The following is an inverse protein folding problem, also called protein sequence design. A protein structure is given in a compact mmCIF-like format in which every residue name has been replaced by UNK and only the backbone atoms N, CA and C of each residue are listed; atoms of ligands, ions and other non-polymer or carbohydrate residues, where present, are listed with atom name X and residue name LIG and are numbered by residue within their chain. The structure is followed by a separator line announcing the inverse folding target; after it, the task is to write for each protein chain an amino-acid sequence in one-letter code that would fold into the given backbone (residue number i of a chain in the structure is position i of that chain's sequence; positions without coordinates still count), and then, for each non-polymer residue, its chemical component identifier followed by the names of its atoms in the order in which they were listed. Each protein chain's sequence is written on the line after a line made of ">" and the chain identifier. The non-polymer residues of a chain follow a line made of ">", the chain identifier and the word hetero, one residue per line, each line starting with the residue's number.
data_IF_585339131965
#
_entry.id   IF_585339131965
#
_cell.length_a   1.000
_cell.length_b   1.000
_cell.length_c   1.000
_cell.angle_alpha   90.00
_cell.angle_beta   90.00
_cell.angle_gamma   90.00
#
_symmetry.space_group_name_H-M   'P 1'
#
loop_
_entity.id
_entity.type
_entity.pdbx_description
1 polymer ?
#
# COMPACT_ATOMS: atom_id res chain seq x y z
N UNK A 1 20.06 -43.24 48.64
CA UNK A 1 19.19 -42.33 48.02
C UNK A 1 19.98 -41.39 47.43
N UNK A 2 19.51 -41.31 45.96
CA UNK A 2 19.83 -40.75 44.63
C UNK A 2 19.43 -39.51 44.77
N UNK A 3 20.16 -38.03 44.90
CA UNK A 3 19.96 -36.96 44.68
C UNK A 3 19.02 -36.58 43.13
N UNK A 4 17.69 -36.72 42.97
CA UNK A 4 17.38 -36.15 41.82
C UNK A 4 18.20 -34.85 41.14
N UNK A 5 18.95 -34.87 40.47
CA UNK A 5 19.35 -33.88 39.86
C UNK A 5 18.38 -33.20 39.03
N UNK A 6 18.00 -32.29 39.66
CA UNK A 6 16.86 -31.10 39.27
C UNK A 6 17.47 -30.33 38.75
N UNK A 7 17.54 -30.20 37.32
CA UNK A 7 17.65 -29.27 36.38
C UNK A 7 17.50 -27.99 36.81
N UNK A 8 17.98 -27.02 36.86
CA UNK A 8 17.44 -25.70 37.27
C UNK A 8 16.35 -25.39 35.58
N UNK A 9 15.11 -24.78 36.28
CA UNK A 9 14.04 -24.54 35.61
C UNK A 9 14.23 -23.54 34.66
N UNK A 10 14.99 -23.53 33.29
CA UNK A 10 15.05 -22.62 32.41
C UNK A 10 13.86 -22.09 31.28
N UNK A 11 13.43 -21.26 30.98
CA UNK A 11 12.16 -20.92 30.07
C UNK A 11 12.93 -21.69 28.55
N UNK A 12 14.00 -21.46 28.54
CA UNK A 12 14.45 -22.34 27.05
C UNK A 12 13.77 -23.97 27.34
N UNK A 13 13.41 -24.64 28.22
CA UNK A 13 13.54 -25.98 28.88
C UNK A 13 11.83 -25.99 29.34
N UNK A 14 10.78 -25.20 28.89
CA UNK A 14 9.61 -25.03 29.57
C UNK A 14 8.40 -25.70 28.39
N UNK A 15 7.81 -26.96 29.32
CA UNK A 15 7.31 -27.46 27.86
C UNK A 15 6.31 -26.55 27.69
N UNK A 16 5.77 -26.82 25.78
CA UNK A 16 5.12 -26.28 24.69
C UNK A 16 3.94 -25.75 25.25
N UNK A 17 3.42 -26.25 26.24
CA UNK A 17 2.02 -26.14 26.71
C UNK A 17 1.65 -24.84 27.44
N UNK A 18 3.11 -24.44 28.46
CA UNK A 18 3.65 -23.77 29.69
C UNK A 18 4.23 -22.16 28.37
N UNK A 19 4.65 -22.43 27.53
CA UNK A 19 4.87 -21.50 26.39
C UNK A 19 3.96 -20.98 25.78
N UNK A 20 2.80 -21.87 25.04
CA UNK A 20 1.82 -21.26 24.82
C UNK A 20 0.74 -20.13 25.51
N UNK A 21 0.89 -20.77 27.00
CA UNK A 21 0.15 -20.16 27.78
C UNK A 21 0.68 -18.64 28.17
N UNK A 22 2.12 -18.89 28.74
CA UNK A 22 2.69 -17.61 28.69
C UNK A 22 2.42 -16.32 27.40
N UNK A 23 2.96 -16.99 26.17
CA UNK A 23 2.63 -16.30 24.50
C UNK A 23 1.26 -16.04 24.67
N UNK A 24 -0.04 -16.69 25.28
CA UNK A 24 -1.14 -15.95 25.37
C UNK A 24 -1.70 -15.17 26.17
N UNK A 25 -1.02 -15.24 27.41
CA UNK A 25 -0.94 -13.82 28.32
C UNK A 25 -0.15 -12.41 27.85
N UNK A 26 1.00 -12.60 27.11
CA UNK A 26 2.34 -11.39 27.27
C UNK A 26 1.90 -10.97 25.71
N UNK A 27 0.79 -10.49 25.37
CA UNK A 27 0.49 -9.79 23.88
C UNK A 27 1.60 -8.88 23.44
N UNK A 28 1.75 -7.72 24.54
CA UNK A 28 2.95 -6.90 23.86
C UNK A 28 4.53 -6.99 23.69
N UNK A 29 4.96 -8.25 24.80
CA UNK A 29 5.99 -8.80 24.10
C UNK A 29 6.31 -9.81 23.26
N UNK A 30 5.70 -10.26 22.33
CA UNK A 30 5.88 -11.37 21.37
C UNK A 30 7.43 -11.37 20.58
N UNK A 31 7.71 -10.40 19.70
CA UNK A 31 8.96 -9.73 19.51
C UNK A 31 10.14 -10.39 19.47
N UNK A 32 10.10 -10.34 21.35
CA UNK A 32 11.40 -10.56 22.23
C UNK A 32 11.01 -12.00 22.19
N UNK A 33 10.13 -12.79 22.71
CA UNK A 33 10.20 -14.12 23.25
C UNK A 33 10.20 -14.82 21.93
N UNK A 34 10.02 -14.29 20.41
CA UNK A 34 10.30 -15.61 19.37
C UNK A 34 12.21 -15.49 19.73
N UNK A 35 12.77 -14.67 20.32
CA UNK A 35 14.33 -14.50 20.39
C UNK A 35 14.75 -15.49 21.41
N UNK A 36 13.81 -15.89 22.24
CA UNK A 36 14.06 -17.27 23.32
C UNK A 36 14.66 -18.00 23.20
N UNK A 37 13.84 -18.97 22.33
CA UNK A 37 14.31 -20.25 21.23
C UNK A 37 13.44 -20.30 20.36
N UNK A 38 14.32 -21.84 19.63
CA UNK A 38 13.20 -22.29 18.44
C UNK A 38 11.52 -22.67 18.72
N UNK A 39 11.77 -22.95 20.10
CA UNK A 39 10.09 -23.46 20.74
C UNK A 39 9.53 -22.55 20.96
N UNK A 40 9.54 -21.56 21.39
CA UNK A 40 9.40 -20.24 21.95
C UNK A 40 8.99 -19.38 20.17
N UNK A 41 9.48 -19.28 19.34
CA UNK A 41 9.75 -19.00 18.32
C UNK A 41 8.39 -19.20 17.89
N UNK A 42 8.26 -20.94 17.31
CA UNK A 42 7.38 -21.74 17.02
C UNK A 42 5.93 -21.35 17.70
N UNK A 43 5.60 -21.46 19.28
CA UNK A 43 4.37 -21.06 19.40
C UNK A 43 4.31 -19.70 19.58
N UNK A 44 5.03 -18.64 19.29
CA UNK A 44 4.64 -17.29 18.93
C UNK A 44 3.82 -17.24 17.71
N UNK A 45 4.62 -17.92 16.57
CA UNK A 45 4.00 -17.97 15.51
C UNK A 45 2.49 -18.87 15.32
N UNK A 46 2.32 -20.10 15.84
CA UNK A 46 1.37 -20.10 16.01
C UNK A 46 0.54 -19.51 17.02
N UNK A 47 0.79 -19.09 17.84
CA UNK A 47 -0.82 -17.87 18.58
C UNK A 47 -0.82 -16.66 17.50
N UNK A 48 0.36 -16.39 16.95
CA UNK A 48 -0.18 -14.98 15.93
C UNK A 48 -0.57 -15.75 15.04
N UNK A 49 -0.71 -16.96 13.89
CA UNK A 49 -1.17 -17.08 13.22
C UNK A 49 -3.06 -18.06 14.03
N UNK A 50 -3.25 -17.75 15.13
CA UNK A 50 -4.82 -17.68 15.35
C UNK A 50 -5.30 -16.86 15.91
N UNK A 51 -4.16 -15.71 15.41
CA UNK A 51 -4.93 -13.92 16.01
C UNK A 51 -4.78 -13.54 14.79
N UNK A 52 -5.09 -13.92 13.87
CA UNK A 52 -5.02 -12.93 12.42
C UNK A 52 -6.09 -12.27 12.72
N UNK A 53 -6.37 -11.10 12.65
CA UNK A 53 -7.68 -10.48 12.32
C UNK A 53 -7.84 -10.39 10.86
N UNK A 54 -8.95 -10.07 10.43
CA UNK A 54 -9.50 -9.86 9.47
C UNK A 54 -9.75 -8.14 9.08
N UNK A 55 -9.49 -7.60 8.29
CA UNK A 55 -9.47 -6.04 7.71
C UNK A 55 -10.96 -6.30 7.13
N UNK A 56 -11.82 -5.55 7.62
CA UNK A 56 -13.14 -5.54 6.82
C UNK A 56 -12.57 -4.34 5.45
N UNK A 57 -12.20 -3.19 5.51
CA UNK A 57 -11.66 -2.43 4.90
C UNK A 57 -10.66 -1.78 4.50
N UNK A 58 -9.63 -1.96 3.70
CA UNK A 58 -8.57 -0.67 3.61
C UNK A 58 -8.66 -0.29 1.88
N UNK A 59 -8.72 1.57 2.51
CA UNK A 59 -8.79 2.18 1.71
C UNK A 59 -7.21 2.96 1.15
N UNK A 60 -6.81 2.62 -0.15
CA UNK A 60 -5.40 3.37 -0.40
C UNK A 60 -5.69 4.30 -0.98
N UNK A 61 -5.47 5.98 -1.06
CA UNK A 61 -5.38 6.92 -1.90
C UNK A 61 -4.19 7.19 -2.04
N UNK A 62 -3.70 8.13 -3.47
CA UNK A 62 -2.80 9.34 -3.20
C UNK A 62 -3.30 10.23 -3.85
N UNK A 63 -2.79 11.75 -2.98
CA UNK A 63 -3.11 13.18 -3.20
C UNK A 63 -3.20 13.08 -4.55
N UNK A 64 -3.10 12.36 -5.29
CA UNK A 64 -3.30 13.03 -6.87
C UNK A 64 -4.41 14.52 -6.88
N UNK A 65 -5.10 14.41 -6.31
CA UNK A 65 -5.83 15.53 -6.53
C UNK A 65 -6.46 16.18 -5.20
N UNK A 66 -5.35 17.29 -4.71
CA UNK A 66 -5.86 18.35 -4.30
C UNK A 66 -6.10 19.59 -5.18
N UNK A 67 -7.27 18.79 -5.63
CA UNK A 67 -8.40 20.72 -6.17
C UNK A 67 -8.65 20.89 -4.88
N UNK A 68 -7.96 21.94 -4.16
CA UNK A 68 -8.02 22.48 -2.45
C UNK A 68 -9.43 22.89 -3.04
N UNK A 69 -10.97 22.16 -2.22
CA UNK A 69 -11.89 22.53 -2.78
C UNK A 69 -12.77 23.91 -1.61
N UNK A 70 -11.52 25.02 -1.51
CA UNK A 70 -11.65 26.17 -1.30
C UNK A 70 -12.11 26.80 -2.50
N UNK A 71 -13.61 26.43 -2.76
CA UNK A 71 -14.27 27.16 -3.95
C UNK A 71 -14.37 28.72 -3.09
N UNK A 72 -14.19 29.24 -1.62
CA UNK A 72 -13.52 30.46 -0.97
C UNK A 72 -12.43 30.73 -1.50
N UNK A 73 -11.68 30.49 -2.24
CA UNK A 73 -10.24 31.19 -2.32
C UNK A 73 -10.75 32.21 -3.89
N UNK A 74 -12.15 32.48 -4.26
CA UNK A 74 -12.09 33.85 -5.32
C UNK A 74 -11.71 35.48 -4.84
N UNK A 75 -11.71 35.45 -3.04
CA UNK A 75 -11.41 36.50 -2.76
C UNK A 75 -10.04 36.99 -3.11
N UNK A 76 -9.27 36.08 -2.78
CA UNK A 76 -7.81 36.08 -2.94
C UNK A 76 -6.96 36.47 -4.05
N UNK A 77 -7.95 36.75 -5.23
CA UNK A 77 -7.25 36.62 -7.15
C UNK A 77 -6.58 38.35 -6.52
N UNK A 78 -6.52 38.88 -6.25
CA UNK A 78 -6.01 40.18 -5.52
C UNK A 78 -4.70 40.75 -4.33
N UNK A 79 -4.32 39.37 -3.90
CA UNK A 79 -3.41 39.60 -3.38
C UNK A 79 -1.92 39.17 -4.20
N UNK A 80 -0.59 40.06 -4.31
CA UNK A 80 0.66 39.26 -4.49
C UNK A 80 0.80 38.12 -4.12
N UNK A 81 1.04 36.96 -5.40
CA UNK A 81 0.92 35.50 -5.18
C UNK A 81 2.17 34.95 -3.82
N UNK A 82 2.23 34.91 -2.16
CA UNK A 82 3.37 34.50 -1.43
C UNK A 82 4.03 33.48 -2.29
N UNK A 83 5.38 34.12 -2.70
CA UNK A 83 6.19 32.99 -3.06
C UNK A 83 6.18 31.52 -2.91
N UNK A 84 6.08 31.03 -3.92
CA UNK A 84 5.76 29.30 -3.82
C UNK A 84 6.37 28.85 -3.13
N UNK A 85 6.29 28.07 -1.72
CA UNK A 85 7.57 27.28 -1.62
C UNK A 85 7.42 25.91 -2.70
N UNK A 86 8.50 25.43 -2.79
CA UNK A 86 8.43 24.38 -3.58
C UNK A 86 7.64 23.52 -2.92
N UNK A 87 6.24 23.11 -3.12
CA UNK A 87 5.11 22.02 -2.85
C UNK A 87 5.86 20.79 -2.61
N UNK A 88 5.78 19.94 -1.40
CA UNK A 88 6.16 18.41 -1.96
C UNK A 88 5.74 17.91 -2.86
N UNK A 89 6.16 17.41 -3.55
CA UNK A 89 5.69 16.48 -5.01
C UNK A 89 4.40 15.74 -4.48
N UNK A 90 3.32 16.01 -4.60
CA UNK A 90 1.83 15.39 -4.33
C UNK A 90 1.82 14.24 -4.19
N UNK A 91 2.47 14.07 -5.73
CA UNK A 91 2.41 12.25 -6.43
C UNK A 91 2.69 11.45 -5.78
N UNK A 92 3.54 11.23 -4.83
CA UNK A 92 4.12 10.08 -4.53
C UNK A 92 4.12 9.78 -2.83
N UNK A 93 2.26 10.58 -2.19
CA UNK A 93 1.80 10.47 -0.80
C UNK A 93 1.12 9.48 -0.99
N UNK A 94 1.27 8.13 -0.35
CA UNK A 94 -0.25 7.22 0.47
C UNK A 94 -0.72 7.79 1.06
N UNK A 95 -1.87 7.78 1.48
CA UNK A 95 -2.72 7.65 3.03
C UNK A 95 -3.34 6.34 2.54
N UNK A 96 -3.92 5.72 4.18
CA UNK A 96 -4.11 4.82 4.35
C UNK A 96 -5.32 4.89 5.22
N UNK A 97 -6.46 4.27 4.88
CA UNK A 97 -7.70 4.35 5.65
C UNK A 97 -7.87 2.95 6.02
N UNK A 98 -8.36 2.28 7.15
CA UNK A 98 -8.49 0.93 7.66
C UNK A 98 -9.67 0.68 8.53
N UNK A 99 -10.63 -0.14 7.91
CA UNK A 99 -11.73 -0.40 9.38
C UNK A 99 -11.66 -1.60 9.88
N UNK A 100 -11.48 -1.54 10.98
CA UNK A 100 -10.99 -2.63 12.52
C UNK A 100 -12.48 -3.00 13.35
N UNK A 101 -11.89 -4.08 13.70
CA UNK A 101 -13.19 -4.88 14.76
C UNK A 101 -12.04 -4.31 15.60
N UNK A 102 -13.24 -3.71 16.65
CA UNK A 102 -12.61 -2.92 18.21
C UNK A 102 -12.18 -4.25 18.84
N UNK A 103 -11.93 -5.48 18.95
CA UNK A 103 -11.10 -6.02 19.31
C UNK A 103 -9.57 -6.24 18.88
N UNK A 104 -9.35 -5.13 18.01
CA UNK A 104 -8.14 -5.25 17.66
C UNK A 104 -6.78 -4.60 18.63
N UNK A 105 -6.28 -4.51 19.32
CA UNK A 105 -5.09 -3.76 20.49
C UNK A 105 -4.73 -2.50 19.35
N UNK A 106 -4.88 -1.26 19.86
CA UNK A 106 -4.60 -0.58 19.26
C UNK A 106 -3.09 -0.22 19.12
N UNK A 107 -2.56 -0.48 20.07
CA UNK A 107 -1.16 -0.77 20.34
C UNK A 107 -0.35 -1.35 19.19
N UNK A 108 -1.16 -2.53 18.65
CA UNK A 108 -0.28 -3.40 17.86
C UNK A 108 -0.11 -2.75 16.36
N UNK A 109 -1.06 -1.78 16.09
CA UNK A 109 -1.22 -0.92 14.72
C UNK A 109 -0.84 0.41 14.90
N UNK A 110 -0.26 0.43 15.94
CA UNK A 110 0.87 1.71 16.13
C UNK A 110 -0.75 3.23 16.21
N UNK A 111 -1.82 2.65 16.66
CA UNK A 111 -2.85 3.66 17.23
C UNK A 111 -2.37 4.42 18.36
N UNK A 112 -2.63 6.14 18.15
CA UNK A 112 -1.60 6.81 19.03
C UNK A 112 -0.29 7.73 18.72
N UNK A 113 0.28 6.35 17.81
CA UNK A 113 1.69 7.07 17.32
C UNK A 113 1.87 7.65 15.76
N UNK A 114 1.57 6.48 15.08
CA UNK A 114 1.79 6.74 13.54
C UNK A 114 -0.23 7.07 12.94
N UNK A 115 -0.69 6.13 13.52
CA UNK A 115 -2.24 6.14 13.41
C UNK A 115 -3.20 6.70 14.01
N UNK A 116 -4.11 7.50 13.68
CA UNK A 116 -5.14 8.27 13.93
C UNK A 116 -6.70 7.54 13.95
N UNK A 117 -7.61 7.74 15.29
CA UNK A 117 -8.87 7.28 14.55
C UNK A 117 -9.95 8.38 13.74
N UNK A 118 -10.14 8.18 12.74
CA UNK A 118 -10.67 8.48 11.71
C UNK A 118 -11.91 8.57 12.18
N UNK A 119 -12.94 7.59 12.05
CA UNK A 119 -14.31 7.32 13.14
C UNK A 119 -14.36 6.36 13.76
N UNK A 120 -15.78 5.90 14.50
CA UNK A 120 -16.17 4.69 15.35
C UNK A 120 -17.05 4.45 15.06
N UNK A 121 -17.46 2.90 14.76
CA UNK A 121 -18.38 2.50 14.63
C UNK A 121 -18.83 1.48 15.63
N UNK A 122 -20.42 1.02 15.95
CA UNK A 122 -20.43 -0.24 17.09
C UNK A 122 -19.81 -0.79 17.34
N UNK A 123 -18.98 -1.69 16.48
CA UNK A 123 -18.07 -2.77 16.65
C UNK A 123 -17.10 -2.88 15.74
N UNK A 124 -16.50 -1.56 15.13
CA UNK A 124 -15.02 -1.44 14.61
C UNK A 124 -14.69 0.19 14.72
N UNK A 125 -13.48 0.23 14.58
CA UNK A 125 -12.86 1.93 14.51
C UNK A 125 -12.09 2.05 12.90
N UNK A 126 -12.66 3.53 12.35
CA UNK A 126 -11.85 3.34 10.85
C UNK A 126 -10.73 4.28 11.77
N UNK A 127 -9.59 3.98 11.01
CA UNK A 127 -8.41 4.66 11.47
C UNK A 127 -7.45 4.91 10.24
N UNK A 128 -6.65 6.31 10.28
CA UNK A 128 -5.80 6.34 9.46
C UNK A 128 -4.58 7.13 9.62
N UNK A 129 -3.81 6.66 8.47
CA UNK A 129 -2.09 7.52 9.01
C UNK A 129 -2.12 8.79 8.09
N UNK A 130 -1.01 9.32 8.47
CA UNK A 130 -1.09 10.67 7.97
C UNK A 130 0.03 10.45 6.41
N UNK A 131 0.05 11.17 5.19
CA UNK A 131 -0.06 10.97 4.15
C UNK A 131 1.73 10.40 3.92
N UNK A 132 1.93 9.10 3.31
CA UNK A 132 3.50 8.46 3.44
C UNK A 132 3.90 8.64 2.34
N UNK A 133 5.79 8.87 1.93
CA UNK A 133 5.77 8.85 0.93
C UNK A 133 6.32 7.45 0.38
N UNK A 134 5.81 7.20 -0.99
CA UNK A 134 6.64 5.96 -1.54
C UNK A 134 7.13 6.41 -2.71
N UNK A 135 8.42 5.67 -2.73
CA UNK A 135 9.09 6.09 -4.14
C UNK A 135 9.20 4.43 -5.11
N UNK A 136 9.68 4.49 -6.21
CA UNK A 136 10.37 3.49 -6.87
C UNK A 136 11.69 2.99 -6.33
N UNK A 137 11.36 2.10 -5.46
CA UNK A 137 12.51 1.50 -4.65
C UNK A 137 13.95 0.82 -5.97
N UNK A 138 13.28 0.41 -7.44
CA UNK A 138 14.05 0.08 -7.97
C UNK A 138 15.08 1.16 -8.62
N UNK A 139 14.71 2.17 -9.00
CA UNK A 139 15.04 2.96 -10.04
C UNK A 139 16.24 3.98 -9.42
N UNK A 140 15.72 4.59 -8.05
CA UNK A 140 16.83 5.48 -7.24
C UNK A 140 17.50 4.65 -6.73
N UNK A 141 16.98 3.63 -6.15
CA UNK A 141 18.34 2.59 -5.44
C UNK A 141 19.89 2.31 -6.70
N UNK A 142 19.34 1.50 -7.67
CA UNK A 142 20.00 1.32 -8.71
C UNK A 142 20.97 2.65 -9.27
N UNK A 143 20.11 3.80 -9.73
CA UNK A 143 20.34 5.24 -9.62
C UNK A 143 21.95 5.48 -8.85
N UNK A 144 21.21 5.40 -7.61
CA UNK A 144 22.13 5.96 -6.06
C UNK A 144 23.20 4.85 -6.09
N UNK A 145 22.95 3.49 -6.36
CA UNK A 145 24.34 2.52 -6.24
C UNK A 145 25.23 3.15 -7.36
N UNK A 146 24.89 3.17 -8.54
CA UNK A 146 25.78 3.78 -9.53
C UNK A 146 26.47 5.28 -9.13
N UNK A 147 25.93 5.87 -8.56
CA UNK A 147 26.62 7.50 -7.88
C UNK A 147 27.23 7.01 -7.31
N UNK A 148 27.09 6.05 -6.48
CA UNK A 148 28.22 6.10 -5.08
C UNK A 148 29.24 4.95 -5.62
N UNK A 149 29.00 4.13 -7.00
CA UNK A 149 30.26 3.73 -6.82
C UNK A 149 30.93 4.16 -8.02
N UNK A 150 30.26 5.30 -8.78
CA UNK A 150 30.66 6.07 -9.92
C UNK A 150 31.80 7.56 -8.56
N UNK A 151 31.49 7.44 -8.01
CA UNK A 151 31.83 8.23 -6.61
C UNK A 151 33.22 7.44 -6.42
N UNK A 152 32.83 6.43 -5.39
CA UNK A 152 34.35 5.47 -5.02
C UNK A 152 34.90 5.43 -6.22
N UNK A 153 34.38 4.90 -7.18
CA UNK A 153 35.35 4.65 -8.45
C UNK A 153 36.25 6.26 -8.85
N UNK A 154 35.91 7.16 -8.48
CA UNK A 154 36.72 8.83 -8.93
C UNK A 154 37.17 8.86 -7.72
N UNK A 155 37.11 8.67 -6.14
CA UNK A 155 37.97 8.43 -5.23
C UNK A 155 38.80 7.62 -5.27
N UNK A 156 38.92 6.77 -5.68
CA UNK A 156 40.35 5.47 -5.68
C UNK A 156 41.56 6.15 -5.99
N UNK A 157 40.69 7.28 -7.32
CA UNK A 157 42.04 7.47 -8.51
C UNK A 157 42.52 9.21 -7.98
N UNK A 158 42.22 9.77 -6.83
CA UNK A 158 42.29 10.46 -6.47
C UNK A 158 43.20 10.46 -4.60
N UNK A 159 44.47 10.47 -4.27
CA UNK A 159 44.73 10.69 -2.69
C UNK A 159 44.70 11.50 -2.57
N UNK A 160 43.92 11.67 -1.23
CA UNK A 160 43.62 11.93 -0.29
C UNK A 160 42.63 13.38 -0.01
N UNK A 161 41.34 13.21 -0.21
CA UNK A 161 39.95 13.55 -0.54
C UNK A 161 40.11 14.28 0.88
N UNK A 162 39.86 13.89 1.79
CA UNK A 162 39.56 14.07 3.35
C UNK A 162 40.45 15.82 3.64
N UNK A 163 41.50 16.07 2.89
CA UNK A 163 42.82 17.29 3.22
C UNK A 163 41.68 18.74 1.92
N UNK A 164 41.27 18.19 1.19
CA UNK A 164 40.46 19.16 0.40
C UNK A 164 39.53 19.72 0.96
N UNK A 165 38.38 19.32 1.91
CA UNK A 165 37.20 19.89 2.10
C UNK A 165 38.18 20.78 3.31
N UNK A 166 38.84 20.37 3.91
CA UNK A 166 39.66 21.26 4.98
C UNK A 166 40.68 22.46 4.36
N UNK A 167 41.36 22.06 3.31
CA UNK A 167 42.14 23.04 2.64
C UNK A 167 41.29 23.89 1.70
N UNK A 168 39.71 23.40 1.69
CA UNK A 168 39.00 24.53 0.73
C UNK A 168 38.36 25.52 1.82
N UNK A 169 37.89 24.94 2.83
CA UNK A 169 37.41 26.07 3.77
C UNK A 169 38.65 26.66 4.81
N UNK A 170 39.47 26.11 4.82
CA UNK A 170 40.65 27.07 5.15
C UNK A 170 41.01 28.31 4.44
N UNK A 171 40.94 27.93 2.73
CA UNK A 171 41.22 28.93 1.88
C UNK A 171 40.32 30.05 1.43
N UNK A 172 39.01 29.42 1.81
CA UNK A 172 37.78 30.39 1.76
C UNK A 172 37.91 31.14 3.01
N UNK A 173 38.26 30.51 4.28
CA UNK A 173 38.47 31.42 5.75
C UNK A 173 39.80 32.59 5.48
N UNK A 174 41.04 32.08 4.60
CA UNK A 174 42.02 32.99 4.60
C UNK A 174 41.42 33.93 2.41
N UNK A 175 41.15 33.80 2.22
CA UNK A 175 40.71 34.48 0.93
C UNK A 175 39.97 35.99 1.54
N UNK A 176 38.76 35.48 2.60
CA UNK A 176 38.22 36.20 3.24
C UNK A 176 38.46 37.67 4.08
N UNK A 177 39.40 36.45 4.69
CA UNK A 177 40.29 37.06 6.05
C UNK A 177 41.15 38.66 5.04
N UNK A 178 41.55 38.09 4.09
CA UNK A 178 42.64 39.25 3.51
C UNK A 178 41.71 39.99 2.64
N UNK A 179 40.54 39.91 2.13
CA UNK A 179 39.49 40.89 1.26
C UNK A 179 39.03 42.14 2.33
N UNK A 180 38.89 41.32 3.33
CA UNK A 180 37.79 42.28 4.37
C UNK A 180 38.44 42.59 5.79
N UNK A 181 39.51 42.37 6.02
CA UNK A 181 39.92 43.40 7.27
C UNK A 181 39.70 43.04 8.39
N UNK A 182 38.44 42.65 8.51
CA UNK A 182 37.25 42.19 10.25
C UNK A 182 36.55 41.36 8.93
N UNK A 183 36.94 39.52 10.03
CA UNK A 183 35.66 38.35 9.64
C UNK A 183 35.27 38.50 10.93
N UNK A 184 33.83 38.50 10.73
CA UNK A 184 32.53 38.39 11.85
C UNK A 184 32.76 36.59 12.00
N UNK A 185 33.17 36.05 12.60
CA UNK A 185 32.80 34.73 12.43
C UNK A 185 31.07 34.11 12.48
N UNK A 186 30.24 34.90 12.00
CA UNK A 186 29.21 34.84 12.27
C UNK A 186 28.89 34.58 10.52
N UNK A 187 29.86 35.16 9.83
CA UNK A 187 29.31 34.65 8.06
C UNK A 187 29.77 33.39 7.68
N UNK A 188 31.34 33.03 8.41
CA UNK A 188 31.87 31.78 7.87
C UNK A 188 31.23 30.59 8.70
N UNK A 189 30.11 30.86 10.16
CA UNK A 189 29.11 29.74 10.12
C UNK A 189 28.36 29.69 9.84
N UNK A 190 27.68 30.90 8.59
CA UNK A 190 26.63 31.12 8.15
C UNK A 190 26.73 30.12 6.82
N UNK A 191 27.84 30.39 6.05
CA UNK A 191 28.32 29.75 5.00
C UNK A 191 28.36 28.30 5.33
N UNK A 192 29.25 27.75 6.80
CA UNK A 192 29.12 26.41 6.88
C UNK A 192 27.79 25.64 7.07
N UNK A 193 27.14 26.56 8.00
CA UNK A 193 25.68 26.15 8.19
C UNK A 193 24.91 26.00 7.09
N UNK A 194 24.59 26.45 5.71
CA UNK A 194 24.13 27.06 4.63
C UNK A 194 25.15 25.57 3.82
N UNK A 195 26.32 25.10 3.85
CA UNK A 195 26.79 24.01 2.85
C UNK A 195 26.54 22.73 4.40
N UNK A 196 26.37 23.00 5.30
CA UNK A 196 25.44 21.74 5.83
C UNK A 196 24.29 21.48 5.85
N UNK A 197 22.94 22.73 5.86
CA UNK A 197 21.89 22.76 5.22
C UNK A 197 21.55 22.15 3.90
N UNK A 198 22.58 22.76 3.12
CA UNK A 198 22.49 22.15 1.11
C UNK A 198 23.19 20.91 1.27
N UNK A 199 24.23 20.74 1.79
CA UNK A 199 24.36 18.74 2.38
C UNK A 199 23.35 18.09 3.23
N UNK A 200 22.10 18.62 3.55
CA UNK A 200 21.02 18.40 4.16
C UNK A 200 20.20 16.50 3.97
N UNK A 201 20.83 15.98 4.23
CA UNK A 201 21.57 14.72 4.24
C UNK A 201 20.05 13.54 3.53
N UNK A 202 20.66 13.57 2.33
CA UNK A 202 20.02 12.49 1.54
C UNK A 202 19.39 11.07 2.15
N UNK A 203 19.94 10.91 3.57
CA UNK A 203 19.74 10.03 4.54
C UNK A 203 18.51 10.43 5.29
N UNK A 204 18.28 11.77 5.65
CA UNK A 204 17.19 12.30 6.46
C UNK A 204 16.20 11.63 5.52
N UNK A 205 15.76 11.60 3.95
CA UNK A 205 14.32 11.51 3.32
C UNK A 205 14.75 9.91 3.27
N UNK A 206 15.89 9.32 2.72
CA UNK A 206 15.82 8.03 3.47
C UNK A 206 15.37 7.11 4.51
N UNK A 207 15.35 7.64 5.15
CA UNK A 207 15.73 7.57 6.93
C UNK A 207 13.60 7.33 6.85
N UNK A 208 12.78 8.36 6.61
CA UNK A 208 11.43 8.70 6.40
C UNK A 208 11.20 7.67 5.13
N UNK A 209 11.90 6.92 4.31
CA UNK A 209 11.13 6.23 3.35
C UNK A 209 11.14 4.93 4.01
N UNK A 210 12.12 4.39 4.28
CA UNK A 210 12.26 2.80 5.22
C UNK A 210 11.43 2.78 6.73
N UNK A 211 10.75 3.91 6.82
CA UNK A 211 9.74 4.20 7.98
C UNK A 211 8.76 4.27 7.39
N UNK A 212 8.17 4.66 6.82
CA UNK A 212 6.95 4.47 5.81
C UNK A 212 6.44 2.83 5.58
N UNK A 213 7.59 2.15 4.47
CA UNK A 213 7.55 0.76 3.97
C UNK A 213 7.18 0.05 5.64
N UNK A 214 8.09 0.29 6.40
CA UNK A 214 8.39 -0.92 7.73
C UNK A 214 7.18 -0.50 8.56
N UNK A 215 6.38 0.57 8.85
CA UNK A 215 4.94 0.82 9.17
C UNK A 215 4.06 0.23 8.39
N UNK A 216 3.68 0.11 7.56
CA UNK A 216 3.01 -0.45 6.93
C UNK A 216 3.02 -1.98 6.76
N UNK A 217 4.52 -2.45 6.28
CA UNK A 217 4.67 -3.57 6.78
C UNK A 217 4.43 -4.13 8.11
N UNK A 218 4.49 -3.70 8.97
CA UNK A 218 3.97 -3.71 10.45
C UNK A 218 2.78 -4.15 10.56
N UNK A 219 1.81 -3.25 10.22
CA UNK A 219 0.64 -2.80 10.35
C UNK A 219 0.07 -4.13 9.64
N UNK A 220 0.65 -4.49 8.32
CA UNK A 220 -0.67 -5.58 7.56
C UNK A 220 -0.19 -6.91 8.37
N UNK A 221 1.29 -6.84 8.58
CA UNK A 221 1.60 -8.01 9.51
C UNK A 221 0.73 -8.96 10.90
N UNK A 222 -0.34 -7.43 10.89
CA UNK A 222 -1.07 -8.14 11.93
C UNK A 222 -2.29 -8.46 11.39
N UNK A 223 -2.63 -9.05 10.11
CA UNK A 223 -3.88 -9.55 9.40
C UNK A 223 -3.36 -10.51 8.86
N UNK A 224 -4.73 -11.73 8.43
CA UNK A 224 -4.20 -12.39 7.58
C UNK A 224 -5.50 -12.17 6.55
N UNK A 225 -6.51 -11.70 6.50
CA UNK A 225 -7.22 -10.92 5.09
C UNK A 225 -7.18 -9.73 5.23
N UNK A 226 -7.83 -9.76 4.12
CA UNK A 226 -8.82 -8.37 3.40
C UNK A 226 -9.73 -8.21 2.94
N UNK A 227 -10.80 -7.92 3.64
CA UNK A 227 -12.34 -8.56 2.67
C UNK A 227 -12.35 -7.31 1.52
N UNK A 228 -11.91 -6.16 1.54
CA UNK A 228 -12.33 -5.12 0.49
C UNK A 228 -10.89 -4.23 0.63
N UNK A 229 -9.97 -4.28 -0.32
CA UNK A 229 -8.97 -3.54 -0.81
C UNK A 229 -9.05 -2.64 -1.92
N UNK A 230 -9.32 -1.13 -1.56
CA UNK A 230 -9.57 -0.13 -2.36
C UNK A 230 -8.32 0.19 -2.54
N UNK A 231 -7.98 0.71 -4.25
CA UNK A 231 -6.87 1.68 -4.60
C UNK A 231 -7.36 2.65 -5.14
N UNK A 232 -6.75 3.82 -5.04
CA UNK A 232 -7.62 5.14 -5.26
C UNK A 232 -6.94 5.74 -5.48
N UNK A 233 -7.15 6.45 -6.97
CA UNK A 233 -6.47 7.73 -7.90
C UNK A 233 -4.61 7.60 -7.66
N UNK A 234 -4.15 6.51 -7.90
CA UNK A 234 -3.07 6.16 -8.31
C UNK A 234 -2.41 6.46 -9.41
N UNK A 235 -1.73 7.33 -9.79
CA UNK A 235 -0.64 7.94 -10.99
C UNK A 235 0.19 7.43 -10.93
N UNK A 236 0.74 6.86 -10.20
CA UNK A 236 2.36 6.36 -10.22
C UNK A 236 1.44 4.85 -10.48
N UNK A 237 2.59 3.85 -11.22
CA UNK A 237 1.78 2.02 -10.44
C UNK A 237 3.21 1.90 -9.89
N UNK A 238 4.48 2.56 -9.37
CA UNK A 238 5.32 2.08 -8.69
C UNK A 238 5.20 2.28 -7.39
N UNK A 239 4.22 3.61 -7.03
CA UNK A 239 4.02 3.89 -5.84
C UNK A 239 3.23 2.78 -5.17
N UNK A 240 1.65 2.28 -6.37
CA UNK A 240 0.60 1.84 -5.84
C UNK A 240 1.74 0.60 -5.65
N UNK A 241 2.57 -0.28 -6.36
CA UNK A 241 3.34 -1.66 -6.45
C UNK A 241 4.17 -1.54 -4.92
N UNK A 242 4.77 -0.54 -4.88
CA UNK A 242 5.34 -0.17 -3.61
C UNK A 242 4.48 -0.58 -2.43
N UNK A 243 3.10 0.14 -2.21
CA UNK A 243 2.36 0.25 -1.31
C UNK A 243 2.08 -1.50 -0.86
N UNK A 244 1.24 -2.01 -2.07
CA UNK A 244 0.75 -3.38 -2.06
C UNK A 244 2.00 -4.27 -1.90
N UNK A 245 3.24 -4.01 -2.22
CA UNK A 245 4.42 -5.06 -1.60
C UNK A 245 4.58 -5.15 -0.03
N UNK A 246 4.06 -4.17 0.61
CA UNK A 246 3.81 -4.20 2.02
C UNK A 246 3.22 -5.20 2.66
N UNK A 247 2.09 -5.54 1.37
CA UNK A 247 0.76 -6.57 2.19
C UNK A 247 1.50 -7.82 2.27
N UNK A 248 2.76 -7.80 2.08
CA UNK A 248 3.10 -9.22 2.12
C UNK A 248 2.35 -10.75 0.89
N UNK A 249 1.87 -11.45 1.95
CA UNK A 249 0.74 -12.78 1.08
C UNK A 249 -0.55 -12.74 2.30
N UNK A 250 -1.14 -11.41 2.36
CA UNK A 250 -2.47 -11.13 2.83
C UNK A 250 -3.09 -12.00 1.94
N UNK A 251 -4.41 -12.63 1.88
CA UNK A 251 -5.41 -13.06 1.42
C UNK A 251 -6.36 -11.87 1.12
N UNK A 252 -6.84 -11.02 -0.02
CA UNK A 252 -7.60 -10.05 -0.57
C UNK A 252 -9.06 -10.81 -1.22
N UNK A 253 -9.66 -10.34 -0.95
CA UNK A 253 -10.99 -10.73 -1.26
C UNK A 253 -11.64 -10.36 -2.01
N UNK A 254 -12.02 -8.89 -1.96
CA UNK A 254 -11.92 -7.80 -3.38
C UNK A 254 -10.74 -7.30 -3.20
N UNK A 255 -10.84 -6.50 -4.62
CA UNK A 255 -9.84 -5.50 -4.98
C UNK A 255 -11.05 -4.39 -5.41
N UNK A 256 -11.30 -3.13 -5.71
CA UNK A 256 -11.18 -1.80 -5.98
C UNK A 256 -10.27 -1.02 -6.67
N UNK A 257 -10.34 -0.80 -7.99
CA UNK A 257 -9.84 -0.12 -8.58
C UNK A 257 -10.33 1.02 -8.85
N UNK A 258 -10.46 2.28 -8.03
CA UNK A 258 -10.72 4.10 -8.58
C UNK A 258 -9.71 4.92 -9.63
N UNK A 259 -10.16 5.76 -10.40
CA UNK A 259 -9.37 6.76 -10.95
C UNK A 259 -8.67 6.08 -11.76
N UNK A 260 -8.49 4.95 -12.46
CA UNK A 260 -7.39 4.10 -12.83
C UNK A 260 -7.68 4.14 -14.62
N UNK A 261 -6.80 4.35 -15.89
CA UNK A 261 -6.98 4.74 -16.81
C UNK A 261 -6.72 2.71 -17.13
N UNK A 262 -7.79 2.11 -17.76
CA UNK A 262 -7.24 0.58 -18.13
C UNK A 262 -6.40 0.73 -19.05
N UNK A 263 -5.45 0.00 -18.76
CA UNK A 263 -4.18 -0.35 -19.77
C UNK A 263 -3.94 -1.43 -19.56
N UNK A 264 -2.99 -1.74 -20.52
CA UNK A 264 -2.08 -3.34 -20.22
C UNK A 264 -1.02 -3.13 -19.00
N UNK A 265 -0.87 -1.77 -18.63
CA UNK A 265 0.26 -2.14 -17.29
C UNK A 265 -0.90 -2.60 -16.10
N UNK A 266 -2.12 -1.63 -16.03
CA UNK A 266 -2.83 -1.95 -14.62
C UNK A 266 -3.52 -3.62 -15.20
N UNK A 267 -3.94 -3.98 -16.18
CA UNK A 267 -4.26 -5.44 -16.22
C UNK A 267 -3.26 -6.73 -15.78
N UNK A 268 -1.82 -6.41 -16.32
CA UNK A 268 -0.92 -6.79 -15.72
C UNK A 268 -0.74 -6.79 -13.86
N UNK A 269 -0.81 -6.05 -13.91
CA UNK A 269 -0.83 -5.25 -12.35
C UNK A 269 -1.71 -6.58 -11.54
N UNK A 270 -3.46 -6.22 -12.17
CA UNK A 270 -3.87 -6.79 -11.64
C UNK A 270 -4.26 -9.02 -11.91
N UNK A 271 -3.54 -8.91 -12.62
CA UNK A 271 -3.20 -10.26 -12.67
C UNK A 271 -2.00 -11.18 -11.49
N UNK A 272 -1.39 -10.18 -11.67
CA UNK A 272 0.21 -9.98 -10.45
C UNK A 272 -0.94 -10.02 -9.46
N UNK A 273 -1.52 -9.55 -8.59
CA UNK A 273 -2.27 -9.42 -7.67
C UNK A 273 -3.12 -10.34 -7.14
N UNK A 274 -4.07 -10.73 -8.05
CA UNK A 274 -5.29 -11.84 -8.27
C UNK A 274 -4.08 -13.01 -7.85
N UNK A 275 -2.80 -13.72 -8.57
CA UNK A 275 -2.51 -14.36 -8.43
C UNK A 275 -1.15 -14.83 -6.99
N UNK A 276 -1.14 -13.38 -6.49
CA UNK A 276 -0.20 -13.22 -5.40
C UNK A 276 -0.63 -13.20 -4.38
N UNK A 277 -2.67 -12.79 -4.00
CA UNK A 277 -3.09 -12.26 -2.77
C UNK A 277 -4.44 -13.11 -3.12
N UNK A 278 -4.42 -13.60 -4.20
CA UNK A 278 -6.01 -14.61 -4.18
C UNK A 278 -7.34 -13.79 -3.94
N UNK A 279 -6.82 -12.70 -5.17
CA UNK A 279 -8.21 -12.21 -5.11
C UNK A 279 -9.16 -12.62 -6.18
N UNK A 280 -10.40 -12.67 -5.16
CA UNK A 280 -11.61 -13.29 -5.81
C UNK A 280 -12.50 -12.20 -6.56
N UNK A 281 -12.53 -10.79 -6.40
CA UNK A 281 -13.40 -9.93 -6.92
C UNK A 281 -12.37 -8.84 -7.24
N UNK A 282 -12.85 -8.46 -8.17
CA UNK A 282 -12.09 -7.36 -9.25
C UNK A 282 -12.77 -6.39 -9.51
N UNK A 283 -13.23 -4.95 -9.43
CA UNK A 283 -14.27 -3.78 -9.03
C UNK A 283 -13.33 -2.60 -9.91
N UNK A 284 -13.89 -2.15 -11.43
CA UNK A 284 -12.97 -0.82 -12.01
C UNK A 284 -14.71 -0.12 -11.78
N UNK A 285 -14.03 1.34 -11.42
CA UNK A 285 -14.87 2.59 -11.76
C UNK A 285 -14.90 3.04 -13.23
N UNK A 286 -13.84 2.96 -13.59
CA UNK A 286 -13.78 3.46 -15.09
C UNK A 286 -13.40 2.56 -16.04
N UNK A 287 -13.78 2.08 -17.38
CA UNK A 287 -13.26 0.99 -18.64
C UNK A 287 -13.74 1.84 -19.64
N UNK A 288 -12.92 3.01 -20.35
CA UNK A 288 -12.87 3.67 -21.39
C UNK A 288 -12.13 3.29 -22.28
N UNK A 289 -11.59 2.26 -22.09
CA UNK A 289 -10.65 1.75 -22.83
C UNK A 289 -10.45 -0.14 -22.80
N UNK A 290 -10.82 -0.73 -24.00
CA UNK A 290 -10.38 -2.79 -23.51
C UNK A 290 -9.60 -3.00 -24.10
N UNK A 291 -8.30 -1.97 -24.75
CA UNK A 291 -7.30 -2.39 -25.84
C UNK A 291 -6.76 -4.36 -24.81
N UNK A 292 -6.26 -5.04 -25.68
CA UNK A 292 -5.77 -6.06 -24.94
C UNK A 292 -6.61 -6.66 -23.90
N UNK A 293 -7.88 -6.58 -23.68
CA UNK A 293 -9.23 -7.16 -22.80
C UNK A 293 -8.80 -8.83 -23.29
N UNK A 294 -9.19 -9.02 -24.41
CA UNK A 294 -8.79 -11.06 -24.62
C UNK A 294 -7.24 -11.50 -23.97
N UNK A 295 -6.16 -10.79 -24.32
CA UNK A 295 -4.60 -11.40 -23.10
C UNK A 295 -5.43 -11.51 -21.81
N UNK A 296 -5.74 -10.48 -21.25
CA UNK A 296 -6.03 -10.49 -20.00
C UNK A 296 -6.93 -11.33 -19.48
N UNK A 297 -8.18 -11.20 -19.87
CA UNK A 297 -9.16 -12.55 -19.75
C UNK A 297 -8.14 -13.96 -20.06
N UNK A 298 -7.25 -14.22 -20.96
CA UNK A 298 -6.54 -15.62 -20.91
C UNK A 298 -5.99 -15.42 -19.84
N UNK A 299 -5.10 -14.70 -19.56
CA UNK A 299 -4.42 -14.37 -18.48
C UNK A 299 -4.89 -15.32 -17.54
N UNK A 300 -6.04 -14.43 -16.57
CA UNK A 300 -6.74 -14.25 -15.04
C UNK A 300 -7.30 -15.66 -15.50
N UNK A 301 -7.71 -16.49 -16.56
CA UNK A 301 -8.21 -17.90 -16.59
C UNK A 301 -6.99 -19.17 -16.64
N UNK A 302 -6.11 -18.46 -16.96
CA UNK A 302 -5.29 -19.75 -16.95
C UNK A 302 -4.48 -19.60 -15.42
N UNK A 303 -5.27 -19.19 -14.66
CA UNK A 303 -4.58 -18.71 -13.03
C UNK A 303 -6.10 -19.84 -12.49
N UNK A 304 -6.28 -20.59 -13.15
CA UNK A 304 -8.17 -21.34 -12.88
C UNK A 304 -8.98 -21.06 -12.49
N UNK A 305 -9.29 -19.47 -13.02
CA UNK A 305 -10.38 -18.75 -12.87
C UNK A 305 -11.61 -18.80 -13.52
N UNK A 306 -12.95 -18.83 -13.29
CA UNK A 306 -14.09 -18.42 -14.12
C UNK A 306 -14.49 -17.00 -14.25
N UNK A 307 -14.80 -15.90 -14.76
CA UNK A 307 -14.70 -14.95 -14.68
C UNK A 307 -16.48 -14.03 -15.49
N UNK A 308 -16.88 -13.36 -13.94
CA UNK A 308 -18.21 -13.14 -14.45
C UNK A 308 -18.65 -11.44 -14.49
N UNK A 309 -18.61 -10.56 -15.20
CA UNK A 309 -18.58 -9.30 -15.59
C UNK A 309 -19.93 -8.83 -15.72
N UNK A 310 -20.04 -7.67 -14.81
CA UNK A 310 -21.03 -6.55 -14.54
C UNK A 310 -20.95 -5.45 -15.51
N UNK A 311 -21.69 -4.98 -15.56
CA UNK A 311 -21.88 -3.27 -16.21
C UNK A 311 -22.95 -2.41 -15.75
N UNK A 312 -22.85 -1.69 -15.21
CA UNK A 312 -24.11 -0.74 -14.83
C UNK A 312 -25.02 0.17 -15.32
N UNK A 313 -23.62 0.92 -16.56
CA UNK A 313 -24.62 1.85 -17.62
C UNK A 313 -24.41 1.80 -18.64
N UNK A 314 -25.12 0.84 -19.49
CA UNK A 314 -25.35 0.61 -21.17
C UNK A 314 -25.32 2.05 -21.63
N UNK A 315 -24.41 2.51 -22.71
CA UNK A 315 -24.80 3.51 -23.61
C UNK A 315 -24.96 3.00 -24.82
N UNK A 316 -26.17 3.44 -25.08
CA UNK A 316 -26.83 3.44 -26.39
C UNK A 316 -26.83 1.77 -26.85
N UNK A 317 -27.23 0.62 -26.01
CA UNK A 317 -27.01 -0.89 -25.93
C UNK A 317 -25.75 -1.38 -25.98
N UNK A 318 -24.22 -0.29 -25.70
CA UNK A 318 -22.95 -0.73 -26.08
C UNK A 318 -23.05 -1.24 -24.51
N UNK A 319 -22.15 -2.66 -24.17
CA UNK A 319 -21.37 -2.47 -23.41
C UNK A 319 -19.82 -2.61 -22.87
N UNK A 320 -19.04 -1.45 -22.47
CA UNK A 320 -17.87 -1.37 -22.99
C UNK A 320 -17.77 -0.95 -24.19
N UNK A 321 -18.42 0.24 -24.64
CA UNK A 321 -17.94 0.30 -25.71
C UNK A 321 -18.32 -0.57 -27.70
N UNK A 322 -18.42 -2.06 -27.00
CA UNK A 322 -19.20 -2.65 -27.81
C UNK A 322 -20.46 -3.29 -28.03
N UNK A 323 -21.38 -3.89 -28.99
CA UNK A 323 -22.48 -4.09 -29.00
C UNK A 323 -22.51 -5.48 -28.04
N UNK A 324 -23.97 -5.37 -27.44
CA UNK A 324 -24.12 -7.11 -26.86
C UNK A 324 -23.97 -8.16 -27.84
N UNK A 325 -23.97 -8.07 -29.16
CA UNK A 325 -24.04 -9.14 -30.29
C UNK A 325 -21.87 -9.81 -30.02
N UNK A 326 -21.47 -8.92 -29.72
CA UNK A 326 -19.86 -9.20 -29.84
C UNK A 326 -19.39 -9.90 -28.66
N UNK A 327 -20.11 -9.24 -27.42
CA UNK A 327 -19.94 -10.29 -25.87
C UNK A 327 -20.64 -11.44 -26.05
N UNK A 328 -21.44 -11.85 -26.85
CA UNK A 328 -22.03 -12.97 -26.75
C UNK A 328 -21.51 -13.83 -27.80
N UNK A 329 -20.69 -13.60 -28.97
CA UNK A 329 -19.55 -14.45 -29.75
C UNK A 329 -18.64 -14.39 -28.68
N UNK A 330 -18.19 -13.56 -28.07
CA UNK A 330 -16.86 -13.73 -27.20
C UNK A 330 -17.46 -14.94 -26.21
N UNK A 331 -18.46 -14.89 -25.25
CA UNK A 331 -18.45 -15.49 -24.51
C UNK A 331 -18.69 -16.97 -24.73
N UNK A 332 -19.59 -16.65 -25.85
CA UNK A 332 -19.27 -18.64 -26.63
C UNK A 332 -17.90 -19.07 -27.59
N UNK A 333 -16.94 -18.28 -27.06
CA UNK A 333 -15.33 -18.54 -27.87
C UNK A 333 -15.29 -18.94 -26.69
N UNK A 334 -15.04 -18.13 -25.82
CA UNK A 334 -14.21 -18.06 -24.31
C UNK A 334 -15.21 -19.72 -23.50
N UNK A 335 -16.04 -20.36 -23.71
CA UNK A 335 -17.11 -21.44 -23.15
C UNK A 335 -16.30 -22.42 -23.78
N UNK A 336 -15.72 -22.68 -25.20
CA UNK A 336 -14.68 -23.37 -25.68
C UNK A 336 -13.59 -23.81 -24.35
N UNK A 337 -13.23 -22.72 -23.96
CA UNK A 337 -12.33 -23.26 -23.27
C UNK A 337 -12.41 -23.24 -22.03
N UNK A 338 -13.61 -23.35 -21.33
CA UNK A 338 -14.41 -23.94 -20.23
C UNK A 338 -14.55 -22.60 -19.24
N UNK A 339 -14.30 -21.43 -19.87
CA UNK A 339 -15.00 -20.44 -19.54
C UNK A 339 -16.67 -19.90 -19.74
N UNK A 340 -16.91 -19.59 -18.03
CA UNK A 340 -18.46 -19.21 -18.25
C UNK A 340 -18.05 -17.31 -18.20
N UNK A 341 -18.55 -16.57 -19.25
CA UNK A 341 -18.51 -15.28 -18.95
C UNK A 341 -19.97 -14.80 -19.28
N UNK A 342 -20.45 -14.30 -18.03
CA UNK A 342 -21.44 -13.34 -18.15
C UNK A 342 -21.74 -11.87 -18.51
N UNK A 343 -22.59 -11.99 -18.70
CA UNK A 343 -22.98 -10.36 -19.16
C UNK A 343 -24.53 -9.83 -18.32
N UNK A 344 -24.44 -8.77 -17.50
CA UNK A 344 -25.41 -8.48 -16.37
C UNK A 344 -25.83 -6.97 -16.71
N UNK A 345 -26.86 -6.54 -17.05
CA UNK A 345 -26.99 -5.05 -16.93
C UNK A 345 -27.96 -4.76 -15.78
N UNK A 346 -28.39 -3.67 -15.43
CA UNK A 346 -28.93 -2.84 -14.96
C UNK A 346 -30.13 -3.03 -15.13
N UNK A 347 -31.32 -4.10 -14.32
CA UNK A 347 -33.01 -4.58 -14.56
C UNK A 347 -32.17 -6.25 -14.99
N UNK A 348 -31.48 -6.79 -14.67
CA UNK A 348 -31.40 -8.42 -14.87
C UNK A 348 -31.75 -8.34 -13.35
N UNK A 349 -32.26 -9.63 -13.11
CA UNK A 349 -32.53 -9.92 -11.66
C UNK A 349 -31.29 -10.75 -11.40
N UNK A 350 -30.10 -11.25 -11.69
CA UNK A 350 -28.92 -11.59 -11.22
C UNK A 350 -27.98 -9.99 -10.98
N UNK A 351 -27.62 -8.83 -11.42
CA UNK A 351 -27.54 -7.85 -10.79
C UNK A 351 -28.30 -7.37 -9.64
N UNK A 352 -29.55 -7.34 -9.40
CA UNK A 352 -30.41 -6.66 -8.27
C UNK A 352 -29.60 -7.96 -7.32
N UNK A 353 -29.92 -8.81 -7.50
CA UNK A 353 -29.69 -9.77 -6.15
C UNK A 353 -28.07 -9.42 -5.76
N UNK A 354 -27.07 -8.92 -6.56
CA UNK A 354 -25.72 -9.09 -5.80
C UNK A 354 -25.40 -8.29 -5.24
N UNK A 355 -26.51 -7.41 -5.45
CA UNK A 355 -26.41 -6.09 -4.51
C UNK A 355 -25.31 -4.68 -4.98
N UNK A 356 -24.82 -4.87 -6.46
CA UNK A 356 -24.14 -3.48 -6.64
C UNK A 356 -24.51 -2.12 -6.60
N UNK A 357 -23.11 -2.21 -6.39
CA UNK A 357 -23.41 0.09 -6.42
C UNK A 357 -23.70 0.56 -7.45
N UNK A 358 -24.15 1.54 -7.72
CA UNK A 358 -24.61 2.21 -8.89
C UNK A 358 -23.17 2.85 -9.99
N UNK A 359 -22.44 3.35 -9.15
CA UNK A 359 -20.98 3.55 -9.64
C UNK A 359 -19.83 2.38 -10.22
N UNK A 360 -20.59 1.08 -9.30
CA UNK A 360 -19.71 0.00 -10.33
C UNK A 360 -19.99 0.15 -11.29
N UNK A 361 -18.65 0.48 -12.43
CA UNK A 361 -18.64 0.56 -14.04
C UNK A 361 -18.29 -1.06 -14.28
N UNK A 362 -17.55 -1.90 -13.65
CA UNK A 362 -17.26 -3.76 -14.21
C UNK A 362 -17.31 -3.45 -12.86
N UNK A 363 -17.26 -5.37 -12.54
CA UNK A 363 -16.90 -6.39 -11.77
C UNK A 363 -16.62 -7.42 -12.31
N UNK A 364 -15.94 -7.93 -11.79
CA UNK A 364 -14.66 -9.44 -12.36
C UNK A 364 -14.53 -10.21 -11.00
N UNK A 365 -15.53 -11.34 -11.45
CA UNK A 365 -15.33 -12.62 -10.45
C UNK A 365 -14.72 -13.18 -10.33
N UNK A 366 -13.34 -13.78 -9.88
CA UNK A 366 -12.22 -14.42 -10.28
C UNK A 366 -12.64 -15.72 -9.52
N UNK A 367 -12.85 -16.64 -9.67
CA UNK A 367 -13.25 -17.66 -8.90
C UNK A 367 -12.93 -19.36 -9.19
N UNK A 368 -11.74 -20.39 -8.87
CA UNK A 368 -11.65 -21.60 -8.75
C UNK A 368 -13.29 -22.44 -8.94
N UNK A 369 -13.21 -23.71 -9.61
CA UNK A 369 -14.10 -24.39 -10.04
C UNK A 369 -15.37 -24.66 -8.47
N UNK A 370 -14.24 -25.10 -7.32
CA UNK A 370 -14.46 -25.23 -5.85
C UNK A 370 -14.82 -24.06 -5.33
N UNK A 371 -14.04 -22.59 -5.47
CA UNK A 371 -14.62 -22.06 -4.62
C UNK A 371 -15.94 -21.35 -5.12
N UNK A 372 -16.32 -21.54 -6.43
CA UNK A 372 -17.90 -21.01 -7.18
C UNK A 372 -19.19 -22.19 -6.27
N UNK A 373 -18.71 -23.38 -5.90
CA UNK A 373 -19.41 -24.48 -5.66
C UNK A 373 -19.30 -23.81 -3.86
N UNK A 374 -19.01 -23.68 -3.16
CA UNK A 374 -18.79 -22.85 -2.10
C UNK A 374 -19.70 -21.70 -1.79
N UNK A 375 -19.19 -20.57 -2.75
CA UNK A 375 -19.27 -19.30 -2.97
C UNK A 375 -20.72 -18.81 -3.25
N UNK A 376 -21.43 -19.77 -3.99
CA UNK A 376 -22.68 -19.29 -4.23
C UNK A 376 -23.64 -18.40 -3.59
N UNK A 377 -23.73 -18.58 -2.32
CA UNK A 377 -23.93 -17.78 -1.74
C UNK A 377 -23.13 -16.43 -0.50
N UNK A 378 -22.35 -16.16 -0.90
CA UNK A 378 -21.83 -14.94 -0.41
C UNK A 378 -22.00 -13.86 -1.62
N UNK A 379 -22.90 -13.40 -0.82
CA UNK A 379 -23.39 -11.48 -1.72
C UNK A 379 -22.30 -10.89 -1.78
N UNK A 380 -22.19 -9.85 -2.59
CA UNK A 380 -21.33 -8.98 -2.86
C UNK A 380 -22.12 -7.78 -2.34
N UNK A 381 -22.03 -7.54 -1.17
CA UNK A 381 -22.66 -6.71 0.06
C UNK A 381 -21.57 -6.04 0.04
N UNK A 382 -21.40 -4.63 -0.09
CA UNK A 382 -20.68 -3.37 0.43
C UNK A 382 -20.44 -3.72 1.87
N UNK A 383 -19.61 -3.44 2.61
CA UNK A 383 -19.15 -3.46 4.02
C UNK A 383 -20.02 -2.67 4.67
N UNK A 384 -20.46 -2.42 5.96
CA UNK A 384 -21.38 -1.65 6.65
C UNK A 384 -20.56 -0.25 6.82
N UNK A 385 -21.40 1.11 6.56
CA UNK A 385 -20.50 2.10 6.14
C UNK A 385 -20.38 3.09 4.77
N UNK A 386 -20.97 1.99 3.94
CA UNK A 386 -20.59 2.38 2.34
C UNK A 386 -21.72 3.29 1.88
N UNK A 387 -22.95 3.63 3.10
CA UNK A 387 -23.11 4.57 2.60
C UNK A 387 -22.54 5.87 2.64
N UNK A 388 -22.19 6.25 1.81
CA UNK A 388 -21.61 7.42 0.67
C UNK A 388 -21.51 8.75 1.60
N UNK A 389 -21.28 8.90 2.88
CA UNK A 389 -20.94 10.38 3.05
C UNK A 389 -19.53 11.22 2.30
N UNK A 390 -19.35 10.06 1.37
CA UNK A 390 -18.36 10.61 0.25
C UNK A 390 -19.19 10.55 -1.07
N UNK A 391 -20.41 11.57 -1.11
CA UNK A 391 -21.05 11.99 -1.97
C UNK A 391 -20.06 13.33 -2.28
N UNK A 392 -19.41 13.76 -2.98
CA UNK A 392 -18.26 14.93 -3.59
C UNK A 392 -19.71 15.44 -4.87
#
# INVERSE_FOLDING_TARGET
>A
MMASDVSPLNLDTLPAEVIKLIVSMEKDSLESMRLISPAWKAAVAQHLSGLCYSLERVHLHTNSYCFSDSDDDLDRAFAPPPKPKPKPDPWNQVTLYALLPDSCPGARIGLGEWMSVHERFPDAIEVRCEPHKFYNYSNERAAKRRRVEALKNRTDDTPHSEGIVEVVAAAISAAFSYATGHITPGLVFALVSLFRRRIRKPEEVEEEKELAVHRFTRFFSGFSQIKWLVADDFSDREVLESALKTMDNIFITMLELRGFLWSDLIQKMVVELVNRHGIRHVIFDDVSDLQNFDEFVHEVINLGATIDIFETFPVDDRLFLQPRSFWDEKAAELYKDGISMHICCEGDTIFESAGYQKWVTAHMSIMTKEQRKSDFNHSIRAPRGYQSTMTR
#
